data_IF_573742299958
#
_entry.id   IF_573742299958
#
_cell.length_a   1.000
_cell.length_b   1.000
_cell.length_c   1.000
_cell.angle_alpha   90.00
_cell.angle_beta   90.00
_cell.angle_gamma   90.00
#
_symmetry.space_group_name_H-M   'P 1'
#
loop_
_entity.id
_entity.type
_entity.pdbx_description
1 polymer ?
#
# COMPACT_ATOMS: atom_id res chain seq x y z
N UNK A 1 -14.76 -17.57 -27.43
CA UNK A 1 -15.79 -16.80 -26.81
C UNK A 1 -15.39 -15.58 -27.52
N UNK A 2 -15.83 -15.27 -28.23
CA UNK A 2 -16.20 -13.82 -29.37
C UNK A 2 -15.78 -12.24 -28.37
N UNK A 3 -14.44 -11.43 -28.91
CA UNK A 3 -13.76 -10.82 -28.43
C UNK A 3 -14.94 -9.89 -27.63
N UNK A 4 -16.40 -9.45 -28.39
CA UNK A 4 -17.19 -8.59 -28.06
C UNK A 4 -17.87 -8.87 -27.10
N UNK A 5 -17.82 -10.55 -26.50
CA UNK A 5 -18.83 -11.02 -25.24
C UNK A 5 -17.61 -10.67 -23.85
N UNK A 6 -16.28 -11.48 -24.48
CA UNK A 6 -15.67 -11.11 -23.56
C UNK A 6 -15.40 -10.01 -22.88
N UNK A 7 -14.99 -8.74 -23.86
CA UNK A 7 -15.35 -7.00 -23.59
C UNK A 7 -16.11 -7.01 -22.63
N UNK A 8 -17.48 -7.07 -22.77
CA UNK A 8 -18.61 -7.10 -22.20
C UNK A 8 -18.74 -7.43 -20.91
N UNK A 9 -18.61 -8.70 -20.74
CA UNK A 9 -18.66 -8.94 -19.52
C UNK A 9 -16.93 -8.50 -18.78
N UNK A 10 -16.25 -8.09 -19.15
CA UNK A 10 -14.96 -7.45 -18.24
C UNK A 10 -15.82 -5.86 -18.13
N UNK A 11 -16.12 -5.91 -18.52
CA UNK A 11 -16.79 -4.41 -18.84
C UNK A 11 -17.86 -4.19 -17.70
N UNK A 12 -19.09 -5.47 -17.86
CA UNK A 12 -19.72 -5.48 -16.46
C UNK A 12 -19.19 -5.87 -15.38
N UNK A 13 -18.12 -6.26 -15.31
CA UNK A 13 -17.75 -7.00 -13.97
C UNK A 13 -16.90 -5.59 -13.44
N UNK A 14 -16.04 -4.48 -14.16
CA UNK A 14 -15.44 -3.74 -13.57
C UNK A 14 -16.61 -2.72 -13.17
N UNK A 15 -18.34 -2.41 -13.36
CA UNK A 15 -18.84 -1.43 -13.12
C UNK A 15 -19.40 -2.12 -11.75
N UNK A 16 -19.72 -3.43 -11.83
CA UNK A 16 -19.96 -4.08 -10.32
C UNK A 16 -19.41 -3.67 -9.78
N UNK A 17 -17.63 -4.44 -9.76
CA UNK A 17 -17.02 -4.04 -8.57
C UNK A 17 -16.97 -2.05 -8.20
N UNK A 18 -17.22 -1.47 -9.28
CA UNK A 18 -17.33 0.36 -8.98
C UNK A 18 -18.05 0.56 -8.24
N UNK A 19 -19.43 -0.11 -8.43
CA UNK A 19 -20.75 0.28 -7.43
C UNK A 19 -20.97 0.08 -6.11
N UNK A 20 -20.01 -1.59 -6.08
CA UNK A 20 -19.46 -1.71 -4.43
C UNK A 20 -19.03 -0.90 -4.05
N UNK A 21 -18.03 -0.83 -4.32
CA UNK A 21 -17.35 0.18 -4.21
C UNK A 21 -17.71 1.79 -3.72
N UNK A 22 -18.75 2.48 -4.49
CA UNK A 22 -19.71 3.52 -4.17
C UNK A 22 -20.69 2.86 -2.57
N UNK A 23 -21.21 1.96 -2.70
CA UNK A 23 -21.93 1.43 -1.42
C UNK A 23 -21.02 1.49 -0.46
N UNK A 24 -19.52 1.07 -0.47
CA UNK A 24 -18.68 1.15 0.55
C UNK A 24 -18.31 2.48 1.44
N UNK A 25 -18.08 3.47 0.25
CA UNK A 25 -17.77 4.48 0.46
C UNK A 25 -19.13 5.46 1.14
N UNK A 26 -20.27 5.15 0.97
CA UNK A 26 -21.49 6.03 1.35
C UNK A 26 -21.67 5.49 2.37
N UNK A 27 -21.15 3.78 2.65
CA UNK A 27 -21.49 3.45 4.06
C UNK A 27 -20.82 3.84 5.32
N UNK A 28 -19.63 4.16 4.75
CA UNK A 28 -18.48 5.03 5.76
C UNK A 28 -18.83 6.11 5.92
N UNK A 29 -19.49 6.69 7.02
CA UNK A 29 -20.00 7.89 7.49
C UNK A 29 -18.80 9.24 8.10
N UNK A 30 -18.10 8.35 8.67
CA UNK A 30 -17.32 9.22 9.99
C UNK A 30 -15.72 9.20 8.68
N UNK A 31 -14.86 10.06 9.14
CA UNK A 31 -13.19 10.19 9.02
C UNK A 31 -13.06 9.35 10.44
N UNK A 32 -11.33 9.02 9.85
CA UNK A 32 -10.83 7.72 11.27
C UNK A 32 -10.15 9.14 12.22
N UNK A 33 -10.77 9.50 13.20
CA UNK A 33 -10.18 10.19 14.42
C UNK A 33 -9.05 9.46 14.75
N UNK A 34 -7.92 9.96 14.66
CA UNK A 34 -6.46 9.45 14.76
C UNK A 34 -6.57 9.88 16.71
N UNK A 35 -6.73 11.24 17.12
CA UNK A 35 -7.16 11.12 18.31
C UNK A 35 -7.53 10.37 19.25
N UNK A 36 -8.60 9.68 18.80
CA UNK A 36 -9.74 8.13 19.60
C UNK A 36 -8.91 7.04 19.70
N UNK A 37 -8.09 6.63 18.52
CA UNK A 37 -7.31 5.60 18.69
C UNK A 37 -5.96 5.03 19.59
N UNK A 38 -6.33 3.87 19.79
CA UNK A 38 -5.57 3.33 21.49
C UNK A 38 -4.22 3.22 20.84
N UNK A 39 -3.94 2.90 19.49
CA UNK A 39 -2.74 2.63 18.56
C UNK A 39 -2.83 2.66 17.07
N UNK A 40 -1.95 3.63 17.00
CA UNK A 40 -1.25 4.28 15.40
C UNK A 40 -0.39 3.42 14.97
N UNK A 41 -0.42 2.70 13.60
CA UNK A 41 0.31 1.95 13.16
C UNK A 41 0.80 2.56 11.94
N UNK A 42 2.27 2.79 11.57
CA UNK A 42 3.02 3.58 10.61
C UNK A 42 4.05 2.54 10.18
N UNK A 43 3.90 1.95 8.50
CA UNK A 43 4.33 1.17 7.94
C UNK A 43 5.33 2.01 6.89
N UNK A 44 6.41 1.38 7.25
CA UNK A 44 7.42 1.50 6.70
C UNK A 44 8.07 0.50 5.49
N UNK A 45 7.67 0.91 4.14
CA UNK A 45 8.22 0.49 3.12
C UNK A 45 9.62 1.22 2.41
N UNK A 46 10.93 0.62 2.56
CA UNK A 46 11.77 0.92 1.89
C UNK A 46 11.91 1.03 0.10
N UNK A 47 11.28 0.13 -0.24
CA UNK A 47 11.21 0.18 -1.94
C UNK A 47 12.59 -0.88 -2.60
N UNK A 48 13.13 -0.30 -3.53
CA UNK A 48 14.25 -0.22 -4.38
C UNK A 48 15.40 0.74 -4.43
N UNK A 49 16.25 0.20 -4.50
CA UNK A 49 17.37 1.25 -5.17
C UNK A 49 17.69 2.30 -3.69
N UNK A 50 17.62 3.21 -3.96
CA UNK A 50 18.14 3.91 -2.63
C UNK A 50 17.57 3.60 -1.60
N UNK A 51 15.93 3.57 -2.08
CA UNK A 51 14.86 3.39 -0.87
C UNK A 51 15.25 3.06 0.47
N UNK A 52 15.97 1.81 0.27
CA UNK A 52 16.09 1.32 1.72
C UNK A 52 17.15 2.07 2.47
N UNK A 53 18.02 2.77 2.37
CA UNK A 53 18.47 3.45 2.63
C UNK A 53 18.36 5.53 2.57
N UNK A 54 17.24 5.54 2.48
CA UNK A 54 16.57 7.37 2.79
C UNK A 54 15.70 6.87 3.44
N UNK A 55 14.96 5.93 3.91
CA UNK A 55 13.78 5.17 4.39
C UNK A 55 13.95 5.28 5.78
N UNK A 56 15.48 4.37 5.80
CA UNK A 56 16.13 4.23 7.20
C UNK A 56 16.51 5.09 7.69
N UNK A 57 16.87 6.54 7.20
CA UNK A 57 17.20 7.74 7.97
C UNK A 57 15.90 8.45 7.95
N UNK A 58 15.00 8.34 7.43
CA UNK A 58 13.51 8.88 7.84
C UNK A 58 13.48 8.79 9.20
N UNK A 59 12.87 6.83 9.13
CA UNK A 59 12.57 6.19 10.12
C UNK A 59 13.44 6.23 11.82
N UNK A 60 14.54 6.46 11.62
CA UNK A 60 15.43 7.20 12.62
C UNK A 60 14.77 8.46 12.93
N UNK A 61 14.66 9.53 12.51
CA UNK A 61 14.01 10.42 12.88
C UNK A 61 12.60 10.50 13.50
N UNK A 62 11.73 9.63 12.95
CA UNK A 62 10.82 9.39 13.27
C UNK A 62 10.52 8.46 15.11
N UNK A 63 11.40 7.62 14.93
CA UNK A 63 11.62 7.07 15.97
C UNK A 63 12.24 7.86 17.24
N UNK A 64 13.24 8.90 16.96
CA UNK A 64 13.47 10.05 17.78
C UNK A 64 12.24 10.99 18.41
N UNK A 65 11.46 11.55 17.58
CA UNK A 65 10.77 11.97 17.33
C UNK A 65 9.50 11.33 18.29
N UNK A 66 9.41 10.88 18.15
CA UNK A 66 7.90 9.43 18.63
C UNK A 66 8.33 8.72 20.07
N UNK A 67 9.48 8.55 20.09
CA UNK A 67 10.15 8.04 21.21
C UNK A 67 9.56 7.64 22.32
N UNK A 68 8.49 8.68 23.37
CA UNK A 68 7.32 8.44 23.85
C UNK A 68 6.56 8.02 23.83
N UNK A 69 5.61 8.26 22.55
CA UNK A 69 4.58 7.44 22.42
C UNK A 69 4.88 5.86 21.32
N UNK A 70 6.07 5.65 21.63
CA UNK A 70 6.37 4.10 20.78
C UNK A 70 6.89 3.64 22.55
N UNK A 71 7.41 4.24 23.17
CA UNK A 71 7.61 3.38 24.36
C UNK A 71 6.20 3.29 25.29
N UNK A 72 5.24 4.19 25.40
CA UNK A 72 3.69 4.40 25.60
C UNK A 72 3.46 3.02 24.77
N UNK A 73 3.56 2.60 23.95
CA UNK A 73 2.87 1.48 22.93
C UNK A 73 1.57 2.47 22.27
N UNK A 74 1.55 3.41 22.25
CA UNK A 74 0.58 4.26 21.33
C UNK A 74 0.92 4.31 20.11
N UNK A 75 2.17 4.47 19.29
CA UNK A 75 3.02 4.37 18.26
C UNK A 75 3.94 2.85 17.98
N UNK A 76 3.53 2.74 16.54
CA UNK A 76 4.04 0.85 16.14
C UNK A 76 4.39 1.61 15.00
N UNK A 77 5.95 1.12 14.68
CA UNK A 77 6.41 1.19 13.57
C UNK A 77 7.02 0.09 12.83
N UNK A 78 5.85 0.06 11.60
CA UNK A 78 6.26 -1.93 11.46
C UNK A 78 6.96 -1.82 10.01
N UNK A 79 7.94 -2.55 9.84
CA UNK A 79 8.75 -2.90 8.59
C UNK A 79 7.83 -3.31 7.56
N UNK A 80 7.59 -3.03 6.28
CA UNK A 80 6.94 -3.62 4.91
C UNK A 80 8.19 -4.08 4.03
N UNK A 81 8.74 -4.95 3.75
CA UNK A 81 9.87 -5.80 3.15
C UNK A 81 9.46 -6.38 1.88
N UNK A 82 7.95 -6.40 1.68
CA UNK A 82 7.27 -7.10 -0.24
C UNK A 82 7.30 -5.91 -0.59
N UNK A 83 7.31 -4.75 -0.80
CA UNK A 83 7.63 -3.75 -1.47
C UNK A 83 8.37 -3.47 -2.59
N UNK A 84 8.99 -4.36 -3.31
CA UNK A 84 10.35 -5.13 -3.79
C UNK A 84 10.15 -4.97 -5.05
N UNK A 85 11.23 -4.52 -6.61
CA UNK A 85 11.22 -5.00 -7.84
C UNK A 85 10.97 -6.53 -7.99
N UNK A 86 11.52 -7.73 -7.34
CA UNK A 86 11.73 -8.71 -7.19
C UNK A 86 10.47 -9.79 -6.63
N UNK A 87 9.74 -9.27 -6.03
CA UNK A 87 8.34 -10.27 -5.37
C UNK A 87 7.38 -9.12 -6.01
N UNK A 88 8.08 -8.09 -6.61
CA UNK A 88 6.72 -7.59 -8.00
C UNK A 88 6.49 -8.27 -8.86
N UNK A 89 7.75 -8.43 -9.28
CA UNK A 89 8.09 -9.54 -10.66
C UNK A 89 7.87 -10.97 -10.26
N UNK A 90 7.57 -11.56 -9.37
CA UNK A 90 7.70 -12.75 -9.14
C UNK A 90 5.85 -13.16 -8.69
N UNK A 91 5.12 -12.07 -7.96
CA UNK A 91 3.44 -11.67 -7.85
C UNK A 91 3.35 -11.51 -9.38
N UNK A 92 3.64 -10.77 -10.20
CA UNK A 92 3.32 -10.29 -11.45
C UNK A 92 2.06 -8.81 -10.92
N UNK A 93 2.07 -8.43 -10.51
CA UNK A 93 1.36 -7.47 -9.92
C UNK A 93 2.01 -6.35 -8.74
N UNK A 94 1.14 -4.66 -9.65
CA UNK A 94 2.38 -4.11 -8.96
C UNK A 94 2.48 -3.35 -7.38
N UNK A 95 1.29 -4.77 -6.46
CA UNK A 95 1.12 -4.80 -5.21
C UNK A 95 1.15 -6.38 -4.95
N UNK A 96 2.28 -7.21 -4.42
CA UNK A 96 1.58 -8.41 -3.86
C UNK A 96 0.39 -8.55 -3.25
N UNK A 97 -0.76 -9.45 -2.80
CA UNK A 97 -1.93 -9.31 -2.07
C UNK A 97 -1.39 -9.40 -0.84
N UNK A 98 -0.75 -10.03 -0.24
CA UNK A 98 -0.06 -10.42 1.15
C UNK A 98 0.58 -8.72 1.91
N UNK A 99 1.38 -7.99 0.07
CA UNK A 99 1.73 -6.67 0.87
C UNK A 99 0.69 -5.63 1.08
N UNK A 100 -0.05 -5.90 0.19
CA UNK A 100 -1.59 -5.07 0.08
C UNK A 100 -1.98 -4.98 1.38
N UNK A 101 -2.44 -6.23 1.86
CA UNK A 101 -3.09 -6.61 2.98
C UNK A 101 -2.45 -5.93 4.38
N UNK A 102 -1.01 -6.05 4.29
CA UNK A 102 -0.27 -5.68 5.58
C UNK A 102 -0.10 -4.35 4.90
N UNK A 103 -0.37 -3.07 4.03
CA UNK A 103 -0.03 -2.07 3.73
C UNK A 103 -2.06 -1.52 4.51
N UNK A 104 -2.67 -2.34 4.34
CA UNK A 104 -4.35 -1.76 4.82
C UNK A 104 -4.28 -2.13 6.04
N UNK A 105 -3.63 -2.79 6.98
CA UNK A 105 -3.24 -2.93 8.10
C UNK A 105 -2.90 -1.48 8.72
N UNK A 106 -1.90 -0.84 8.17
CA UNK A 106 -1.41 0.45 8.58
C UNK A 106 -2.07 1.66 8.63
N UNK A 107 -1.98 2.42 9.46
CA UNK A 107 -2.95 4.12 9.66
C UNK A 107 -2.49 4.80 8.65
N UNK A 108 -0.85 4.47 8.78
CA UNK A 108 -0.24 5.82 8.00
C UNK A 108 1.57 4.83 7.05
N UNK A 109 1.34 5.14 5.54
CA UNK A 109 2.52 4.52 4.93
C UNK A 109 3.67 5.61 4.58
N UNK A 110 5.10 5.45 5.27
CA UNK A 110 6.15 5.70 4.49
C UNK A 110 6.70 4.82 3.20
N UNK A 111 6.63 5.53 2.50
CA UNK A 111 6.85 4.55 0.77
C UNK A 111 7.94 5.28 0.77
N UNK A 112 9.54 4.24 0.08
CA UNK A 112 10.32 4.83 -0.49
C UNK A 112 10.37 5.04 -1.82
N UNK A 113 10.83 5.02 -2.93
CA UNK A 113 11.09 5.04 -4.58
C UNK A 113 10.61 3.02 -4.11
N UNK A 114 10.05 2.83 -5.62
CA UNK A 114 9.80 1.52 -6.42
C UNK A 114 10.39 1.78 -7.80
N UNK A 115 10.85 1.00 -8.27
CA UNK A 115 11.32 1.14 -9.62
C UNK A 115 10.24 0.71 -10.55
N UNK A 116 10.66 1.71 -11.51
CA UNK A 116 8.87 1.80 -13.10
C UNK A 116 9.41 0.71 -13.79
N UNK A 117 8.31 0.05 -14.47
CA UNK A 117 8.91 -1.15 -15.44
C UNK A 117 9.33 -0.09 -16.33
N UNK A 118 9.99 -0.50 -17.23
CA UNK A 118 10.54 -0.69 -18.99
C UNK A 118 9.42 -0.73 -19.69
N UNK A 119 9.37 0.03 -20.85
CA UNK A 119 8.81 -0.08 -22.07
C UNK A 119 8.82 -1.74 -22.46
N UNK A 120 8.05 -2.80 -22.47
CA UNK A 120 7.98 -3.93 -22.96
C UNK A 120 8.47 -4.96 -21.59
N UNK A 121 8.66 -4.59 -20.72
CA UNK A 121 7.84 -5.52 -19.43
C UNK A 121 7.04 -5.64 -18.54
N UNK A 122 7.03 -6.92 -18.31
CA UNK A 122 5.66 -7.74 -18.12
C UNK A 122 4.77 -6.94 -17.17
N UNK A 123 5.32 -6.78 -15.91
CA UNK A 123 4.91 -5.93 -14.80
C UNK A 123 3.94 -4.71 -14.58
N UNK A 124 3.10 -4.85 -14.01
CA UNK A 124 2.00 -3.07 -13.95
C UNK A 124 3.10 -2.39 -12.89
N UNK A 125 3.20 -1.22 -13.20
CA UNK A 125 3.67 -0.04 -12.45
C UNK A 125 3.09 0.06 -11.36
N UNK A 126 3.63 0.38 -10.31
CA UNK A 126 2.85 0.48 -8.88
C UNK A 126 2.49 2.07 -8.99
N UNK A 127 2.64 2.77 -9.85
CA UNK A 127 2.21 3.96 -9.69
C UNK A 127 0.59 4.38 -10.23
N UNK A 128 0.93 3.81 -11.48
CA UNK A 128 -0.57 3.84 -12.55
C UNK A 128 -1.61 3.48 -12.24
#
# INVERSE_FOLDING_TARGET
>A
MDKITEAKEKFAKLIEEQLERVERMKAQKEFVDYSKKDKIIIGVAGGDGIGPAITKQAERIMEFLLKSEIEKGKVEIREITGLTIEKRVEAMKAIPDDVLEEIKACDVILKGPTTTPRAGDPWPNIES
#
